data_IF_383410803750
#
_entry.id   IF_383410803750
#
_cell.length_a   1.000
_cell.length_b   1.000
_cell.length_c   1.000
_cell.angle_alpha   90.00
_cell.angle_beta   90.00
_cell.angle_gamma   90.00
#
_symmetry.space_group_name_H-M   'P 1'
#
loop_
_entity.id
_entity.type
_entity.pdbx_description
1 polymer ?
#
# COMPACT_ATOMS: atom_id res chain seq x y z
N UNK A 1 15.67 30.24 30.85
CA UNK A 1 14.75 29.59 29.94
C UNK A 1 15.19 29.50 28.52
N UNK A 2 15.22 28.26 28.20
CA UNK A 2 15.31 27.32 26.67
C UNK A 2 14.15 27.16 26.69
N UNK A 3 13.88 27.95 25.12
CA UNK A 3 13.21 28.20 23.75
C UNK A 3 13.52 26.99 22.87
N UNK A 4 13.77 25.96 23.35
CA UNK A 4 13.92 24.88 22.19
C UNK A 4 12.94 24.06 22.40
N UNK A 5 11.82 23.70 21.53
CA UNK A 5 11.34 22.52 21.09
C UNK A 5 9.90 22.68 20.34
N UNK A 6 9.46 23.58 19.94
CA UNK A 6 8.09 23.72 19.01
C UNK A 6 8.64 23.73 17.74
N UNK A 7 9.41 24.37 17.27
CA UNK A 7 10.01 24.56 16.03
C UNK A 7 10.51 23.07 15.20
N UNK A 8 11.29 22.22 16.12
CA UNK A 8 11.69 21.45 15.89
C UNK A 8 11.06 19.62 15.88
N UNK A 9 9.28 19.78 16.11
CA UNK A 9 8.59 19.07 16.30
C UNK A 9 7.81 19.25 15.18
N UNK A 10 7.61 20.52 14.68
CA UNK A 10 7.20 20.67 13.43
C UNK A 10 7.89 20.14 12.53
N UNK A 11 8.94 20.17 12.10
CA UNK A 11 9.77 19.79 10.99
C UNK A 11 9.94 18.31 11.18
N UNK A 12 9.97 17.54 12.20
CA UNK A 12 9.66 16.18 12.30
C UNK A 12 8.50 15.91 11.39
N UNK A 13 7.29 16.46 11.82
CA UNK A 13 6.17 15.91 11.40
C UNK A 13 6.07 16.19 9.57
N UNK A 14 6.59 17.19 9.14
CA UNK A 14 6.79 17.51 7.77
C UNK A 14 7.82 16.17 7.13
N UNK A 15 8.42 15.72 7.64
CA UNK A 15 9.70 14.98 7.43
C UNK A 15 9.13 13.36 7.40
N UNK A 16 8.34 13.39 8.53
CA UNK A 16 7.54 12.32 8.38
C UNK A 16 6.97 12.11 7.17
N UNK A 17 6.01 13.08 7.08
CA UNK A 17 4.17 13.11 6.22
C UNK A 17 5.31 12.82 4.22
N UNK A 18 6.01 13.59 4.42
CA UNK A 18 6.82 13.58 3.35
C UNK A 18 7.63 12.29 2.74
N UNK A 19 8.01 11.78 3.87
CA UNK A 19 8.71 10.10 3.89
C UNK A 19 7.71 8.94 3.50
N UNK A 20 6.13 9.51 4.20
CA UNK A 20 4.98 8.40 3.75
C UNK A 20 4.58 8.69 2.37
N UNK A 21 4.43 9.44 1.73
CA UNK A 21 4.34 10.02 0.23
C UNK A 21 5.46 9.24 -0.48
N UNK A 22 6.18 9.45 -0.43
CA UNK A 22 7.18 8.37 -0.59
C UNK A 22 7.75 7.06 -0.53
N UNK A 23 7.48 6.86 0.26
CA UNK A 23 7.13 5.04 0.46
C UNK A 23 5.78 4.69 -0.12
N UNK A 24 4.80 5.30 0.38
CA UNK A 24 3.74 5.02 -1.12
C UNK A 24 3.68 4.85 -1.94
N UNK A 25 4.49 5.91 -2.70
CA UNK A 25 4.77 5.67 -3.77
C UNK A 25 5.74 4.49 -4.20
N UNK A 26 6.93 4.49 -4.53
CA UNK A 26 7.77 3.08 -4.01
C UNK A 26 6.82 2.14 -3.73
N UNK A 27 5.55 1.92 -3.05
CA UNK A 27 5.06 0.37 -2.62
C UNK A 27 3.71 0.49 -4.09
N UNK A 28 3.55 1.62 -4.47
CA UNK A 28 2.22 1.79 -6.06
C UNK A 28 3.15 1.38 -7.08
N UNK A 29 4.27 1.75 -6.98
CA UNK A 29 4.64 1.55 -8.39
C UNK A 29 5.30 0.20 -8.96
N UNK A 30 5.67 -0.30 -7.95
CA UNK A 30 6.27 -1.74 -7.63
C UNK A 30 6.52 -2.35 -8.95
N UNK A 31 7.11 -1.83 -9.76
CA UNK A 31 7.84 -1.87 -11.35
C UNK A 31 9.18 -2.18 -10.83
N UNK A 32 9.77 -1.94 -9.93
CA UNK A 32 11.33 -2.13 -9.45
C UNK A 32 11.57 -2.35 -8.21
N UNK A 33 11.58 -3.95 -8.51
CA UNK A 33 11.91 -4.16 -6.44
C UNK A 33 13.18 -3.98 -6.48
N UNK A 34 14.36 -3.60 -6.94
CA UNK A 34 15.93 -3.65 -6.71
C UNK A 34 16.05 -2.20 -6.19
N UNK A 35 15.12 -1.14 -6.73
CA UNK A 35 15.02 0.36 -5.98
C UNK A 35 14.56 0.21 -5.13
N UNK A 36 13.14 -1.02 -4.87
CA UNK A 36 12.61 -0.59 -3.59
C UNK A 36 13.64 -1.21 -2.06
N UNK A 37 14.51 -2.44 -2.49
CA UNK A 37 14.98 -3.24 -1.89
C UNK A 37 16.14 -1.91 -1.26
N UNK A 38 16.76 -1.25 -1.97
CA UNK A 38 17.81 -0.56 -2.05
C UNK A 38 17.07 1.01 -1.28
N UNK A 39 16.04 1.49 -1.69
CA UNK A 39 15.83 2.70 -0.51
C UNK A 39 14.93 1.78 1.24
N UNK A 40 14.46 0.96 1.16
CA UNK A 40 14.01 0.09 2.19
C UNK A 40 15.14 -0.35 2.93
N UNK A 41 16.32 -0.89 2.25
CA UNK A 41 17.26 -0.71 2.98
C UNK A 41 18.38 0.33 3.86
N UNK A 42 18.23 1.58 2.56
CA UNK A 42 18.47 2.94 3.75
C UNK A 42 17.37 3.23 4.55
N UNK A 43 16.59 2.98 4.65
CA UNK A 43 15.32 4.13 5.55
C UNK A 43 15.51 2.53 7.15
N UNK A 44 15.67 1.75 6.93
CA UNK A 44 15.67 0.83 7.92
C UNK A 44 17.37 0.87 8.96
N UNK A 45 18.48 1.00 8.00
CA UNK A 45 19.55 1.94 8.58
C UNK A 45 19.30 2.87 9.47
N UNK A 46 18.45 4.09 9.12
CA UNK A 46 18.32 5.78 9.15
C UNK A 46 16.80 5.23 9.98
N UNK A 47 16.45 4.63 10.85
CA UNK A 47 14.95 4.36 11.65
C UNK A 47 14.73 5.74 12.34
N UNK A 48 16.25 5.92 13.17
CA UNK A 48 15.71 7.03 13.94
C UNK A 48 15.61 8.74 13.35
N UNK A 49 15.48 8.71 11.94
CA UNK A 49 15.49 9.68 10.52
C UNK A 49 13.64 9.90 10.59
N UNK A 50 13.13 10.38 11.03
CA UNK A 50 11.51 10.85 10.74
C UNK A 50 11.45 10.54 9.27
N UNK A 51 11.69 10.83 8.03
CA UNK A 51 11.27 10.89 7.14
C UNK A 51 11.47 9.34 6.04
N UNK A 52 12.88 8.61 7.18
CA UNK A 52 12.91 7.19 7.14
C UNK A 52 11.74 6.31 7.60
N UNK A 53 11.59 6.86 8.74
CA UNK A 53 10.30 6.02 9.18
C UNK A 53 9.07 6.59 8.28
N UNK A 54 8.79 7.84 8.28
CA UNK A 54 7.64 7.83 7.40
C UNK A 54 7.64 6.90 5.74
N UNK A 55 9.21 6.72 5.36
CA UNK A 55 9.46 5.89 4.08
C UNK A 55 9.02 4.13 4.25
N UNK A 56 9.12 3.70 5.35
CA UNK A 56 8.56 2.27 6.12
C UNK A 56 7.04 2.65 6.34
N UNK A 57 6.49 3.18 6.60
CA UNK A 57 5.32 3.21 7.27
C UNK A 57 4.26 3.52 5.87
N UNK A 58 4.89 4.79 5.15
CA UNK A 58 4.16 4.82 3.67
C UNK A 58 4.33 3.44 2.56
N UNK A 59 5.08 2.81 2.70
CA UNK A 59 5.40 1.97 2.34
C UNK A 59 4.68 0.02 2.23
N UNK A 60 4.51 0.43 3.61
CA UNK A 60 3.43 -0.58 4.35
C UNK A 60 2.47 -0.50 4.17
N UNK A 61 2.02 0.48 3.46
CA UNK A 61 0.17 0.77 3.95
C UNK A 61 0.14 0.64 1.95
N UNK A 62 1.08 1.11 1.13
CA UNK A 62 0.74 0.57 -0.44
C UNK A 62 0.59 -0.70 -0.43
N UNK A 63 1.39 -1.24 0.58
CA UNK A 63 1.44 -3.12 0.24
C UNK A 63 0.39 -3.61 0.70
N UNK A 64 -0.71 -2.88 1.81
CA UNK A 64 -1.94 -3.53 2.35
C UNK A 64 -2.92 -3.17 1.20
N UNK A 65 -2.93 -1.42 0.98
CA UNK A 65 -3.81 -1.48 -0.18
C UNK A 65 -3.49 -2.04 -1.38
N UNK A 66 -2.97 -2.76 -2.06
CA UNK A 66 -2.42 -3.67 -3.10
C UNK A 66 -3.57 -4.70 -2.66
N UNK A 67 -3.01 -5.36 -1.45
CA UNK A 67 -3.64 -6.65 -1.12
C UNK A 67 -5.25 -6.53 -0.47
N UNK A 68 -5.83 -5.62 -0.49
CA UNK A 68 -6.99 -5.60 -0.17
C UNK A 68 -7.45 -5.57 -1.64
N UNK A 69 -7.43 -4.36 -2.73
CA UNK A 69 -7.24 -4.25 -4.07
C UNK A 69 -7.48 -5.36 -4.35
N UNK A 70 -6.95 -6.53 -4.40
CA UNK A 70 -6.26 -8.25 -5.26
C UNK A 70 -7.27 -8.83 -5.29
N UNK A 71 -7.63 -8.54 -3.09
CA UNK A 71 -9.35 -9.55 -2.96
C UNK A 71 -10.70 -8.96 -2.92
N UNK A 72 -10.59 -7.86 -3.43
CA UNK A 72 -12.01 -7.17 -4.17
C UNK A 72 -12.52 -7.68 -5.17
N UNK A 73 -11.14 -7.11 -5.89
CA UNK A 73 -11.41 -8.26 -7.28
C UNK A 73 -11.78 -9.59 -7.70
N UNK A 74 -10.82 -10.35 -6.77
CA UNK A 74 -11.06 -11.86 -6.97
C UNK A 74 -12.24 -12.15 -6.36
N UNK A 75 -13.07 -11.43 -5.36
CA UNK A 75 -14.43 -11.42 -5.05
C UNK A 75 -15.46 -11.28 -5.80
N UNK A 76 -15.55 -9.90 -6.98
CA UNK A 76 -15.67 -9.82 -8.12
C UNK A 76 -16.08 -11.01 -8.98
N UNK A 77 -14.98 -11.35 -9.54
CA UNK A 77 -14.53 -12.56 -10.61
C UNK A 77 -15.49 -13.71 -10.03
N UNK A 78 -15.28 -14.44 -8.61
CA UNK A 78 -16.37 -15.57 -8.38
C UNK A 78 -17.48 -15.08 -8.22
N UNK A 79 -17.97 -13.90 -7.79
CA UNK A 79 -19.61 -13.40 -8.36
C UNK A 79 -19.93 -13.78 -9.26
N UNK A 80 -19.17 -12.78 -10.25
CA UNK A 80 -19.78 -13.41 -11.84
C UNK A 80 -19.59 -14.87 -12.38
N UNK A 81 -18.58 -15.01 -11.77
CA UNK A 81 -18.56 -16.58 -11.85
C UNK A 81 -19.65 -17.58 -11.73
N UNK A 82 -20.29 -17.45 -10.27
CA UNK A 82 -21.61 -18.00 -9.79
C UNK A 82 -22.63 -17.83 -10.58
N UNK A 83 -22.52 -15.97 -11.41
CA UNK A 83 -23.92 -15.77 -11.84
C UNK A 83 -23.69 -16.65 -13.29
N UNK A 84 -22.76 -16.74 -13.90
CA UNK A 84 -22.55 -17.06 -15.53
C UNK A 84 -22.86 -19.20 -15.14
N UNK A 85 -23.01 -19.80 -13.97
CA UNK A 85 -22.91 -20.71 -13.49
C UNK A 85 -24.17 -21.37 -13.22
N UNK A 86 -25.33 -20.28 -12.68
CA UNK A 86 -26.57 -20.26 -12.35
C UNK A 86 -27.09 -20.17 -13.83
N UNK A 87 -27.07 -19.56 -15.04
CA UNK A 87 -26.94 -19.13 -15.83
C UNK A 87 -27.04 -20.02 -17.27
N UNK A 88 -26.39 -21.12 -16.89
CA UNK A 88 -25.67 -21.75 -17.50
C UNK A 88 -26.80 -23.35 -17.16
N UNK A 89 -26.94 -23.68 -15.99
CA UNK A 89 -27.83 -24.60 -15.46
C UNK A 89 -29.46 -24.00 -15.84
N UNK A 90 -29.45 -23.17 -15.72
CA UNK A 90 -30.83 -22.49 -15.97
C UNK A 90 -31.65 -22.93 -17.65
N UNK A 91 -30.14 -22.88 -18.16
CA UNK A 91 -30.40 -22.77 -19.90
C UNK A 91 -30.62 -24.36 -20.00
N UNK A 92 -30.01 -25.12 -19.42
CA UNK A 92 -29.68 -26.23 -19.29
C UNK A 92 -30.96 -27.53 -19.22
N UNK A 93 -31.90 -26.25 -18.26
CA UNK A 93 -33.17 -27.16 -17.66
C UNK A 93 -34.05 -26.77 -19.33
N UNK A 94 -34.28 -25.34 -19.52
CA UNK A 94 -34.98 -25.27 -20.17
C UNK A 94 -34.92 -25.86 -21.53
N UNK A 95 -33.49 -26.51 -22.08
CA UNK A 95 -33.46 -27.61 -23.33
C UNK A 95 -34.01 -28.98 -22.86
N UNK A 96 -35.24 -29.23 -22.35
CA UNK A 96 -35.15 -30.80 -21.35
C UNK A 96 -36.71 -31.04 -21.85
#
# INVERSE_FOLDING_TARGET
MKTIDDNIMGSDLTNFHSGVNLGYSLGSWNDDADIIKSVNSIAERNSHSPFCRGIITGYERAMLDHRQEKHFERDQRLKELHKAQDHSKDQKELER
#
